data_IF_532014613733
#
_entry.id   IF_532014613733
#
_cell.length_a   1.000
_cell.length_b   1.000
_cell.length_c   1.000
_cell.angle_alpha   90.00
_cell.angle_beta   90.00
_cell.angle_gamma   90.00
#
_symmetry.space_group_name_H-M   'P 1'
#
loop_
_entity.id
_entity.type
_entity.pdbx_description
1 polymer ?
#
# COMPACT_ATOMS: atom_id res chain seq x y z
N UNK A 1 -8.54 -22.32 8.53
CA UNK A 1 -8.70 -21.36 9.56
C UNK A 1 -8.69 -20.37 8.58
N UNK A 2 -9.52 -19.68 8.56
CA UNK A 2 -9.83 -18.39 7.44
C UNK A 2 -9.09 -17.07 8.25
N UNK A 3 -8.82 -16.50 7.04
CA UNK A 3 -7.45 -15.29 7.53
C UNK A 3 -8.41 -14.08 8.17
N UNK A 4 -8.01 -13.42 9.58
CA UNK A 4 -8.25 -12.47 9.84
C UNK A 4 -8.38 -11.37 9.09
N UNK A 5 -9.46 -10.42 8.90
CA UNK A 5 -9.02 -9.22 7.93
C UNK A 5 -9.31 -8.10 8.66
N UNK A 6 -8.82 -6.67 8.48
CA UNK A 6 -9.63 -5.67 9.09
C UNK A 6 -9.92 -4.40 8.00
N UNK A 7 -10.52 -3.83 8.40
CA UNK A 7 -11.27 -2.27 7.87
C UNK A 7 -9.93 -1.44 8.00
N UNK A 8 -9.67 -1.13 6.54
CA UNK A 8 -8.67 0.20 6.83
C UNK A 8 -8.74 1.25 5.22
N UNK A 9 -8.88 2.43 5.65
CA UNK A 9 -9.00 3.62 4.77
C UNK A 9 -7.49 4.45 4.18
N UNK A 10 -7.72 4.43 3.21
CA UNK A 10 -6.30 4.95 2.44
C UNK A 10 -6.71 6.18 1.45
N UNK A 11 -6.13 7.39 1.49
CA UNK A 11 -6.17 8.17 0.81
C UNK A 11 -5.02 8.14 -0.27
N UNK A 12 -5.05 8.19 -1.63
CA UNK A 12 -4.51 7.79 -2.71
C UNK A 12 -4.67 8.64 -3.45
N UNK A 13 -3.79 9.33 -4.13
CA UNK A 13 -3.74 10.45 -4.62
C UNK A 13 -5.36 11.07 -4.91
N UNK A 14 -5.34 11.78 -3.82
CA UNK A 14 -6.49 12.53 -3.52
C UNK A 14 -7.72 11.80 -3.98
N UNK A 15 -8.06 10.78 -3.32
CA UNK A 15 -9.32 9.69 -3.61
C UNK A 15 -9.11 8.94 -2.16
N UNK A 16 -10.54 8.68 -1.52
CA UNK A 16 -10.45 7.38 -0.53
C UNK A 16 -10.98 6.44 -0.88
N UNK A 17 -10.33 4.92 -0.44
CA UNK A 17 -10.08 4.00 -0.33
C UNK A 17 -10.86 3.08 0.45
N UNK A 18 -11.45 2.60 0.93
CA UNK A 18 -12.06 1.69 2.25
C UNK A 18 -11.79 0.30 1.41
N UNK A 19 -11.12 -0.58 2.47
CA UNK A 19 -10.42 -1.77 2.11
C UNK A 19 -10.25 -3.01 3.14
N UNK A 20 -11.01 -4.23 2.56
CA UNK A 20 -11.14 -5.08 4.09
C UNK A 20 -9.72 -6.33 3.39
N UNK A 21 -8.75 -6.15 4.38
CA UNK A 21 -7.46 -7.11 4.10
C UNK A 21 -6.76 -7.67 5.16
N UNK A 22 -6.10 -8.78 4.82
CA UNK A 22 -5.24 -9.00 5.69
C UNK A 22 -4.09 -8.08 6.72
N UNK A 23 -3.56 -8.15 7.75
CA UNK A 23 -3.10 -7.18 8.56
C UNK A 23 -1.67 -7.27 7.58
N UNK A 24 -0.99 -8.37 6.96
CA UNK A 24 0.23 -8.80 6.55
C UNK A 24 -0.03 -7.94 4.96
N UNK A 25 -0.56 -7.55 4.75
CA UNK A 25 -1.31 -7.02 3.19
C UNK A 25 0.10 -5.85 3.07
N UNK A 26 1.09 -5.77 2.22
CA UNK A 26 1.94 -4.56 1.97
C UNK A 26 1.10 -3.92 1.29
N UNK A 27 1.42 -2.09 1.38
CA UNK A 27 0.86 -1.03 0.68
C UNK A 27 1.05 -1.20 -1.11
N UNK A 28 2.49 -1.72 -1.44
CA UNK A 28 2.26 -2.58 -3.00
C UNK A 28 1.13 -3.39 -3.15
N UNK A 29 1.49 -4.61 -1.80
CA UNK A 29 -0.03 -5.52 -2.64
C UNK A 29 -1.92 -4.86 -2.64
N UNK A 30 -2.03 -3.96 -1.70
CA UNK A 30 -3.03 -3.14 -1.44
C UNK A 30 -3.04 -2.36 -3.36
N UNK A 31 -2.27 -1.17 -3.57
CA UNK A 31 -2.05 -0.67 -4.28
C UNK A 31 -2.43 -1.68 -5.85
N UNK A 32 -1.57 -2.11 -5.71
CA UNK A 32 -1.54 -3.26 -7.24
C UNK A 32 -2.74 -4.18 -6.94
N UNK A 33 -3.20 -5.23 -6.23
CA UNK A 33 -4.05 -6.40 -6.53
C UNK A 33 -5.16 -6.39 -5.91
N UNK A 34 -5.37 -5.39 -4.99
CA UNK A 34 -6.65 -4.83 -4.07
C UNK A 34 -7.50 -4.17 -5.24
N UNK A 35 -6.80 -2.50 -5.42
CA UNK A 35 -7.56 -0.97 -5.93
C UNK A 35 -6.90 -1.09 -7.18
N UNK A 36 -6.00 -2.21 -7.92
CA UNK A 36 -5.92 -2.05 -9.40
C UNK A 36 -4.73 -0.43 -9.98
N UNK A 37 -4.58 -0.29 -9.10
CA UNK A 37 -3.59 1.09 -9.16
C UNK A 37 -2.12 0.33 -9.59
N UNK A 38 -1.67 0.32 -11.26
CA UNK A 38 -0.68 -0.73 -11.08
C UNK A 38 0.36 0.29 -11.60
N UNK A 39 0.31 1.46 -11.21
CA UNK A 39 1.92 2.41 -11.79
C UNK A 39 2.68 1.99 -10.97
N UNK A 40 2.96 1.98 -9.68
CA UNK A 40 3.92 1.48 -8.84
C UNK A 40 4.06 -0.33 -8.86
N UNK A 41 5.33 -0.32 -9.21
CA UNK A 41 6.20 -1.78 -9.47
C UNK A 41 6.53 -2.37 -8.80
N UNK A 42 6.51 -3.79 -8.98
CA UNK A 42 6.96 -4.92 -7.84
C UNK A 42 7.87 -5.51 -9.23
N UNK A 43 9.19 -4.95 -8.33
CA UNK A 43 10.55 -5.61 -9.09
C UNK A 43 11.12 -6.18 -7.84
N UNK A 44 11.91 -6.40 -6.71
CA UNK A 44 12.24 -7.15 -6.36
C UNK A 44 11.25 -7.81 -4.91
N UNK A 45 10.23 -6.57 -4.37
CA UNK A 45 9.33 -7.13 -3.13
C UNK A 45 10.38 -7.77 -1.63
N UNK A 46 11.91 -6.80 -1.60
CA UNK A 46 12.46 -6.98 -0.57
C UNK A 46 13.56 -5.55 -0.40
N UNK A 47 12.94 -4.59 -0.58
CA UNK A 47 13.04 -3.30 -0.53
C UNK A 47 14.66 -2.65 -1.20
N UNK A 48 15.47 -3.66 -2.31
CA UNK A 48 16.61 -3.57 -2.83
C UNK A 48 16.25 -2.60 -4.16
N UNK A 49 15.54 -2.56 -5.18
CA UNK A 49 15.43 -2.08 -5.97
C UNK A 49 14.71 -0.73 -6.35
N UNK A 50 14.13 -0.11 -5.24
CA UNK A 50 13.26 1.24 -5.40
C UNK A 50 12.14 1.39 -6.26
N UNK A 51 12.06 0.15 -7.09
CA UNK A 51 10.38 0.01 -7.97
C UNK A 51 9.19 0.62 -7.53
N UNK A 52 9.14 0.10 -6.20
CA UNK A 52 7.87 0.46 -5.50
C UNK A 52 8.01 1.50 -4.75
N UNK A 53 8.50 2.57 -4.97
CA UNK A 53 8.72 4.21 -4.05
C UNK A 53 7.28 4.61 -4.32
N UNK A 54 6.52 5.18 -3.03
CA UNK A 54 5.64 6.06 -3.36
C UNK A 54 5.88 6.80 -2.40
N UNK A 55 5.17 7.93 -2.24
CA UNK A 55 5.18 8.80 -1.35
C UNK A 55 3.78 9.02 -0.15
N UNK A 56 4.05 8.70 1.10
CA UNK A 56 3.30 8.66 2.14
C UNK A 56 3.69 10.22 3.31
N UNK A 57 2.13 10.85 3.03
CA UNK A 57 2.81 12.54 4.00
C UNK A 57 3.63 13.20 3.16
N UNK A 58 4.28 13.53 1.94
CA UNK A 58 5.45 13.84 1.14
C UNK A 58 6.30 12.80 1.03
N UNK A 59 6.86 12.09 2.28
CA UNK A 59 8.11 11.44 2.17
C UNK A 59 8.10 10.02 1.50
N UNK A 60 8.96 9.99 0.77
CA UNK A 60 9.31 8.72 0.31
C UNK A 60 9.20 7.12 1.12
N UNK A 61 8.63 6.61 0.58
CA UNK A 61 8.70 5.04 1.46
C UNK A 61 9.08 3.88 0.74
N UNK A 62 9.29 2.95 0.57
CA UNK A 62 8.94 1.39 0.11
C UNK A 62 8.10 0.64 0.65
N UNK A 63 7.12 0.91 -0.78
CA UNK A 63 5.66 0.37 -0.53
C UNK A 63 5.90 -1.14 -0.27
N UNK A 64 6.59 -2.00 -0.31
CA UNK A 64 7.08 -3.54 -0.43
C UNK A 64 7.00 -3.73 0.93
N UNK A 65 7.86 -3.42 1.53
CA UNK A 65 7.86 -2.90 3.03
C UNK A 65 7.07 -2.41 3.85
N UNK A 66 6.01 -1.35 3.74
CA UNK A 66 5.32 -0.61 4.27
C UNK A 66 3.94 -1.78 4.23
N UNK A 67 3.47 -1.75 5.59
CA UNK A 67 1.90 -2.22 5.60
C UNK A 67 0.96 -1.51 5.32
N UNK A 68 -0.15 -2.17 4.62
CA UNK A 68 -1.20 -0.86 4.14
C UNK A 68 -2.13 -0.19 5.57
N UNK A 69 -2.11 -1.39 6.74
CA UNK A 69 -2.88 -0.79 7.54
C UNK A 69 -1.86 0.17 8.67
N UNK A 70 -0.57 0.12 8.33
CA UNK A 70 0.43 1.61 8.72
C UNK A 70 0.30 2.75 8.36
N UNK A 71 -0.47 2.81 7.50
CA UNK A 71 -0.70 4.56 6.61
C UNK A 71 -2.08 5.03 6.43
N UNK A 72 -3.09 3.93 7.21
CA UNK A 72 -4.27 4.21 7.60
C UNK A 72 -4.55 5.90 7.39
N UNK A 73 -5.12 6.54 7.11
CA UNK A 73 -5.47 7.91 7.23
C UNK A 73 -4.28 8.53 7.11
N UNK A 74 -3.59 8.24 5.91
CA UNK A 74 -1.86 9.31 5.49
C UNK A 74 -2.75 9.72 4.36
N UNK A 75 -1.59 10.29 3.67
CA UNK A 75 -2.07 10.76 2.56
C UNK A 75 -0.86 10.22 1.56
N UNK A 76 -1.39 9.32 0.52
CA UNK A 76 -0.28 8.24 -0.50
C UNK A 76 -0.39 8.93 -1.82
N UNK A 77 0.84 9.44 -2.66
CA UNK A 77 1.14 9.77 -3.73
C UNK A 77 1.77 8.56 -4.66
N UNK A 78 1.46 8.12 -5.79
CA UNK A 78 1.70 6.73 -6.74
C UNK A 78 2.59 6.98 -7.72
#
# INVERSE_FOLDING_TARGET
MSPTTLSVHLTINGRDHALEIEPRVTLLDALRERLHLTGTKKGCDQGQCGACTVHVDGQRVLACLTLAAQVEGREITT
#
